data_IF_605117994661
#
_entry.id   IF_605117994661
#
_cell.length_a   1.000
_cell.length_b   1.000
_cell.length_c   1.000
_cell.angle_alpha   90.00
_cell.angle_beta   90.00
_cell.angle_gamma   90.00
#
_symmetry.space_group_name_H-M   'P 1'
#
loop_
_entity.id
_entity.type
_entity.pdbx_description
1 polymer ?
#
# COMPACT_ATOMS: atom_id res chain seq x y z
N UNK A 1 12.71 -3.88 -19.72
CA UNK A 1 11.59 -4.53 -19.45
C UNK A 1 12.58 -5.55 -17.86
N UNK A 2 11.61 -5.40 -16.48
CA UNK A 2 12.96 -5.32 -15.65
C UNK A 2 12.65 -5.62 -14.65
N UNK A 3 11.19 -5.78 -13.67
CA UNK A 3 10.61 -6.03 -12.67
C UNK A 3 9.88 -7.24 -12.37
N UNK A 4 10.52 -8.74 -13.24
CA UNK A 4 10.70 -10.13 -12.50
C UNK A 4 11.06 -10.61 -10.93
N UNK A 5 10.81 -9.66 -10.04
CA UNK A 5 11.93 -10.64 -8.67
C UNK A 5 11.69 -9.15 -7.94
N UNK A 6 10.83 -9.35 -7.08
CA UNK A 6 11.01 -9.26 -5.53
C UNK A 6 9.76 -10.12 -5.04
N UNK A 7 10.06 -10.88 -4.10
CA UNK A 7 8.89 -11.76 -2.99
C UNK A 7 8.89 -13.00 -3.18
N UNK A 8 9.98 -13.76 -2.86
CA UNK A 8 9.99 -15.02 -2.13
C UNK A 8 11.54 -14.94 -1.40
N UNK A 9 11.55 -14.70 -0.40
CA UNK A 9 12.88 -15.09 0.71
C UNK A 9 12.30 -14.87 2.20
N UNK A 10 12.38 -16.18 2.72
CA UNK A 10 11.78 -16.10 4.10
C UNK A 10 11.59 -17.37 4.56
N UNK A 11 12.29 -18.33 4.36
CA UNK A 11 12.52 -19.71 5.40
C UNK A 11 13.28 -20.78 4.93
N UNK A 12 14.68 -20.60 4.55
CA UNK A 12 15.37 -22.17 4.41
C UNK A 12 16.86 -21.38 5.45
N UNK A 13 17.03 -22.83 6.49
CA UNK A 13 18.23 -23.24 6.71
C UNK A 13 18.28 -22.83 8.15
N UNK A 14 18.43 -24.10 8.97
CA UNK A 14 19.12 -24.63 9.95
C UNK A 14 18.91 -26.03 10.80
N UNK A 15 19.82 -26.76 10.53
CA UNK A 15 19.69 -28.34 11.63
C UNK A 15 19.87 -29.33 11.32
N UNK A 16 21.29 -29.32 11.19
CA UNK A 16 21.87 -30.74 10.64
C UNK A 16 22.18 -31.57 11.85
N UNK A 17 21.85 -32.73 11.65
CA UNK A 17 22.06 -33.69 13.43
C UNK A 17 21.25 -35.09 13.09
N UNK A 18 22.36 -36.06 13.07
CA UNK A 18 22.00 -38.05 12.61
C UNK A 18 22.09 -38.44 14.21
N UNK A 19 21.25 -39.49 14.23
CA UNK A 19 22.03 -40.26 15.28
C UNK A 19 20.85 -41.48 15.60
N UNK A 20 20.90 -42.87 15.48
CA UNK A 20 20.23 -43.54 16.79
C UNK A 20 18.80 -44.17 16.35
N UNK A 21 18.94 -45.35 16.33
CA UNK A 21 17.67 -46.27 16.12
C UNK A 21 17.66 -46.74 17.72
N UNK A 22 16.25 -46.72 18.53
CA UNK A 22 16.28 -48.21 19.60
C UNK A 22 14.82 -48.23 19.37
N UNK A 23 14.23 -49.38 19.35
CA UNK A 23 12.86 -49.27 19.12
C UNK A 23 12.21 -50.53 20.42
N UNK A 24 11.23 -50.05 21.11
CA UNK A 24 10.74 -50.51 22.22
C UNK A 24 9.48 -50.81 21.96
N UNK A 25 8.55 -52.07 22.04
CA UNK A 25 6.90 -52.14 21.88
C UNK A 25 6.29 -52.26 23.03
N UNK A 26 5.10 -51.56 23.48
CA UNK A 26 4.45 -51.76 24.22
C UNK A 26 3.38 -50.77 24.32
N UNK A 27 2.16 -51.57 24.36
CA UNK A 27 1.02 -51.18 24.72
C UNK A 27 -0.37 -50.07 23.79
N UNK A 28 -0.79 -50.54 23.42
CA UNK A 28 -2.31 -50.31 23.00
C UNK A 28 -3.01 -49.63 23.80
N UNK A 29 -3.50 -48.14 23.42
CA UNK A 29 -4.44 -47.52 24.46
C UNK A 29 -5.00 -45.92 23.40
N UNK A 30 -6.13 -45.99 22.86
CA UNK A 30 -7.11 -45.05 22.39
C UNK A 30 -6.60 -44.01 22.08
N UNK A 31 -6.22 -43.99 20.52
CA UNK A 31 -6.36 -42.82 19.41
C UNK A 31 -7.58 -42.41 19.79
N UNK A 32 -7.67 -40.89 20.00
CA UNK A 32 -8.34 -39.72 20.09
C UNK A 32 -7.99 -39.56 18.25
N UNK A 33 -9.35 -39.59 17.72
CA UNK A 33 -9.49 -38.87 16.53
C UNK A 33 -8.96 -37.56 16.65
N UNK A 34 -7.98 -36.80 15.88
CA UNK A 34 -7.37 -35.11 15.95
C UNK A 34 -8.52 -34.96 15.54
N UNK A 35 -9.01 -34.25 15.48
CA UNK A 35 -10.19 -33.51 14.72
C UNK A 35 -9.22 -32.93 13.60
N UNK A 36 -10.12 -32.50 12.41
CA UNK A 36 -9.50 -32.45 11.23
C UNK A 36 -9.64 -30.75 11.85
N UNK A 37 -8.31 -30.12 11.85
CA UNK A 37 -7.95 -28.32 11.88
C UNK A 37 -9.29 -28.05 11.17
N UNK A 38 -10.31 -28.01 11.27
CA UNK A 38 -11.55 -26.77 10.88
C UNK A 38 -10.53 -25.57 10.46
N UNK A 39 -9.76 -25.27 9.29
CA UNK A 39 -9.34 -23.93 9.47
C UNK A 39 -10.68 -23.26 8.71
N UNK A 40 -10.94 -22.51 9.80
CA UNK A 40 -11.82 -21.66 9.61
C UNK A 40 -11.96 -20.71 8.49
N UNK A 41 -12.55 -21.28 7.70
CA UNK A 41 -13.06 -20.62 6.38
C UNK A 41 -13.70 -19.07 6.58
N UNK A 42 -14.23 -18.25 7.89
CA UNK A 42 -14.26 -17.05 7.88
C UNK A 42 -12.80 -16.43 8.40
N UNK A 43 -12.22 -17.67 9.09
CA UNK A 43 -10.77 -16.48 9.21
C UNK A 43 -9.87 -16.58 7.90
N UNK A 44 -9.54 -17.38 6.91
CA UNK A 44 -8.91 -16.91 5.76
C UNK A 44 -9.86 -16.48 4.75
N UNK A 45 -11.35 -15.85 4.55
CA UNK A 45 -11.81 -14.78 4.26
C UNK A 45 -11.87 -13.51 5.34
N UNK A 46 -11.20 -13.21 6.39
CA UNK A 46 -11.26 -12.13 7.08
C UNK A 46 -9.94 -11.71 6.48
N UNK A 47 -8.72 -12.54 6.57
CA UNK A 47 -7.33 -12.44 6.07
C UNK A 47 -7.10 -11.99 4.66
N UNK A 48 -8.23 -12.25 3.72
CA UNK A 48 -7.88 -11.99 2.59
C UNK A 48 -8.72 -10.87 2.17
N UNK A 49 -9.85 -10.45 3.22
CA UNK A 49 -10.20 -8.97 2.79
C UNK A 49 -9.43 -7.95 3.60
N UNK A 50 -8.80 -8.37 4.59
CA UNK A 50 -7.88 -7.20 5.71
C UNK A 50 -7.36 -7.00 4.07
N UNK A 51 -6.39 -7.96 3.97
CA UNK A 51 -5.12 -7.74 2.73
C UNK A 51 -5.39 -7.15 1.84
N UNK A 52 -6.67 -7.29 1.12
CA UNK A 52 -7.17 -6.65 0.24
C UNK A 52 -7.05 -5.14 0.11
N UNK A 53 -7.88 -4.80 1.49
CA UNK A 53 -8.02 -3.05 2.07
C UNK A 53 -6.91 -2.70 1.98
N UNK A 54 -5.75 -3.59 2.53
CA UNK A 54 -4.24 -2.48 2.69
C UNK A 54 -3.99 -2.51 1.35
N UNK A 55 -4.09 -3.68 0.75
CA UNK A 55 -3.29 -3.25 -0.97
C UNK A 55 -4.38 -2.00 -1.50
N UNK A 56 -5.61 -2.17 -1.75
CA UNK A 56 -6.51 -0.64 -1.90
C UNK A 56 -6.26 0.81 -1.95
N UNK A 57 -6.08 0.45 -0.16
CA UNK A 57 -5.35 1.86 0.56
C UNK A 57 -4.14 2.34 0.58
N UNK A 58 -2.89 1.47 0.39
CA UNK A 58 -1.50 1.68 -0.19
C UNK A 58 -1.82 2.36 -1.42
N UNK A 59 -2.51 1.87 -2.44
CA UNK A 59 -3.03 1.96 -4.19
C UNK A 59 -3.11 3.72 -3.64
N UNK A 60 -4.51 4.00 -3.13
CA UNK A 60 -4.95 5.45 -2.72
C UNK A 60 -3.91 6.04 -2.00
N UNK A 61 -3.16 6.12 -1.27
CA UNK A 61 -2.14 6.91 -0.59
C UNK A 61 -0.92 6.91 -1.68
N UNK A 62 -0.84 6.14 -2.26
CA UNK A 62 0.31 6.56 -3.42
C UNK A 62 -0.10 7.07 -4.48
N UNK A 63 -1.40 7.27 -5.38
CA UNK A 63 -2.13 7.83 -6.05
C UNK A 63 -2.13 9.58 -5.88
N UNK A 64 -2.59 9.64 -4.10
CA UNK A 64 -2.57 10.98 -3.67
C UNK A 64 -1.00 11.47 -2.95
N UNK A 65 -0.02 10.59 -3.31
CA UNK A 65 1.07 11.30 -2.60
C UNK A 65 1.90 11.75 -4.13
N UNK A 66 1.61 10.97 -5.53
CA UNK A 66 2.02 11.60 -6.30
C UNK A 66 1.22 12.97 -6.97
N UNK A 67 -0.28 13.10 -6.89
CA UNK A 67 -0.47 14.40 -7.41
C UNK A 67 0.49 15.50 -6.19
N UNK A 68 0.47 15.17 -4.75
CA UNK A 68 0.87 15.86 -3.99
C UNK A 68 2.19 16.33 -3.92
N UNK A 69 3.19 15.72 -4.48
CA UNK A 69 4.37 15.82 -5.00
C UNK A 69 4.87 16.96 -6.71
N UNK A 70 3.66 16.47 -7.25
CA UNK A 70 3.28 16.68 -8.67
C UNK A 70 2.40 17.33 -9.06
N UNK A 71 1.85 18.64 -8.53
CA UNK A 71 0.47 19.71 -8.90
C UNK A 71 0.27 19.66 -10.48
N UNK A 72 1.62 19.37 -10.84
CA UNK A 72 1.64 19.70 -12.84
C UNK A 72 0.88 18.31 -13.44
N UNK A 73 0.65 17.53 -12.80
CA UNK A 73 -0.13 15.95 -13.56
C UNK A 73 -1.48 16.63 -13.16
N UNK A 74 -2.49 17.50 -12.49
CA UNK A 74 -3.48 17.68 -12.25
C UNK A 74 -4.41 17.96 -13.54
N UNK A 75 -4.16 18.11 -13.98
CA UNK A 75 -4.82 18.40 -15.69
C UNK A 75 -4.80 16.77 -16.14
N UNK A 76 -3.86 16.03 -16.40
CA UNK A 76 -3.57 14.70 -16.95
C UNK A 76 -4.44 13.50 -15.57
N UNK A 77 -4.45 14.03 -14.60
CA UNK A 77 -4.78 12.61 -13.36
C UNK A 77 -6.34 13.21 -12.62
N UNK A 78 -6.22 14.42 -12.80
CA UNK A 78 -7.29 14.98 -11.93
C UNK A 78 -8.58 14.30 -12.07
N UNK A 79 -9.38 14.15 -13.53
CA UNK A 79 -10.78 13.89 -12.91
C UNK A 79 -10.76 12.31 -12.95
N UNK A 80 -9.74 11.89 -12.75
CA UNK A 80 -9.51 10.12 -12.57
C UNK A 80 -9.23 10.07 -10.91
N UNK A 81 -8.79 10.69 -10.50
CA UNK A 81 -8.51 11.05 -9.31
C UNK A 81 -10.04 11.76 -8.72
N UNK A 82 -10.52 12.46 -9.14
CA UNK A 82 -11.77 12.74 -8.91
C UNK A 82 -13.01 11.99 -9.17
N UNK A 83 -13.28 10.71 -9.64
CA UNK A 83 -14.05 9.68 -9.83
C UNK A 83 -13.38 8.44 -8.87
N UNK A 84 -12.79 8.22 -7.85
CA UNK A 84 -12.21 7.20 -7.50
C UNK A 84 -12.52 7.47 -6.22
N UNK A 85 -13.49 6.81 -5.52
CA UNK A 85 -13.89 6.23 -4.10
C UNK A 85 -12.92 5.20 -3.13
N UNK A 86 -12.38 6.54 -2.54
CA UNK A 86 -11.49 6.08 -1.49
C UNK A 86 -12.31 5.53 -0.42
N UNK A 87 -11.38 4.66 0.35
CA UNK A 87 -11.64 3.61 1.04
C UNK A 87 -11.55 4.06 2.93
N UNK A 88 -11.03 4.94 3.10
CA UNK A 88 -11.08 6.03 4.34
C UNK A 88 -11.84 7.36 4.03
N UNK A 89 -12.56 8.05 4.92
CA UNK A 89 -13.03 9.18 5.35
C UNK A 89 -11.86 10.25 5.33
N UNK A 90 -10.91 10.11 5.63
CA UNK A 90 -9.84 11.30 5.77
C UNK A 90 -9.04 10.87 4.46
N UNK A 91 -8.85 9.98 3.90
CA UNK A 91 -8.45 9.91 2.49
C UNK A 91 -9.00 10.65 1.33
N UNK A 92 -9.96 10.33 1.81
CA UNK A 92 -11.19 10.87 0.67
C UNK A 92 -11.82 12.67 0.73
N UNK A 93 -11.23 13.43 2.00
CA UNK A 93 -11.30 14.69 2.16
C UNK A 93 -10.08 15.02 1.75
N UNK A 94 -9.25 14.62 1.76
CA UNK A 94 -7.78 15.16 1.83
C UNK A 94 -7.73 15.35 0.38
N UNK A 95 -7.98 14.30 -1.00
CA UNK A 95 -8.59 13.99 -2.37
C UNK A 95 -9.21 15.57 -2.97
N UNK A 96 -10.40 15.24 -2.13
CA UNK A 96 -11.44 16.42 -2.04
C UNK A 96 -10.51 18.23 -1.90
N UNK A 97 -9.88 18.14 -1.08
CA UNK A 97 -9.29 19.34 -1.13
C UNK A 97 -8.50 19.47 -2.01
N UNK A 98 -7.28 18.64 -2.27
CA UNK A 98 -6.41 18.28 -3.09
C UNK A 98 -6.61 19.58 -4.33
N UNK A 99 -7.95 18.17 -4.94
CA UNK A 99 -8.74 18.73 -6.22
C UNK A 99 -9.14 19.82 -6.23
N UNK A 100 -9.87 20.36 -5.53
CA UNK A 100 -10.32 21.55 -5.22
C UNK A 100 -9.51 22.83 -5.13
N UNK A 101 -8.46 22.64 -4.44
CA UNK A 101 -7.42 23.35 -4.19
C UNK A 101 -6.96 24.01 -5.95
N UNK A 102 -6.19 22.86 -6.34
CA UNK A 102 -5.55 22.61 -7.96
C UNK A 102 -6.76 23.55 -8.85
N UNK A 103 -8.14 22.98 -8.66
CA UNK A 103 -8.92 23.59 -9.37
C UNK A 103 -8.96 25.29 -9.69
N UNK A 104 -8.64 25.69 -8.54
CA UNK A 104 -9.21 26.91 -8.08
C UNK A 104 -7.69 27.97 -8.62
N UNK A 105 -6.84 27.12 -8.35
CA UNK A 105 -5.09 28.02 -8.58
C UNK A 105 -4.61 27.47 -9.74
N UNK A 106 -4.20 27.98 -11.14
CA UNK A 106 -3.58 27.46 -11.86
C UNK A 106 -1.85 27.41 -12.28
N UNK A 107 -1.43 26.95 -12.33
CA UNK A 107 0.25 26.74 -12.07
C UNK A 107 0.51 27.01 -10.26
N UNK A 108 0.31 26.38 -9.32
CA UNK A 108 0.38 26.61 -8.06
C UNK A 108 1.74 25.34 -7.97
N UNK A 109 2.33 25.86 -7.08
CA UNK A 109 4.29 24.90 -7.10
C UNK A 109 3.13 24.27 -5.86
N UNK A 110 4.37 22.91 -5.80
CA UNK A 110 4.24 22.14 -4.64
C UNK A 110 4.63 22.45 -3.49
N UNK A 111 5.17 23.44 -3.54
CA UNK A 111 5.85 23.75 -2.04
C UNK A 111 4.45 25.20 -1.01
N UNK A 112 3.87 25.12 -2.18
CA UNK A 112 2.79 26.39 -1.58
C UNK A 112 1.61 25.11 -1.72
N UNK A 113 0.85 24.62 -2.52
CA UNK A 113 0.24 23.42 -2.84
C UNK A 113 0.30 22.52 -1.35
N UNK A 114 1.23 22.35 -0.76
CA UNK A 114 1.10 21.38 0.44
C UNK A 114 1.22 22.02 1.46
N UNK A 115 1.79 23.60 1.41
CA UNK A 115 1.79 24.11 2.67
C UNK A 115 0.00 24.50 2.67
N UNK A 116 -0.71 25.04 1.96
CA UNK A 116 -2.50 25.15 1.97
C UNK A 116 -2.81 23.76 2.51
N UNK A 117 -2.12 22.93 2.28
CA UNK A 117 -3.39 21.49 3.10
C UNK A 117 -2.50 21.55 4.26
N UNK A 118 -1.53 21.67 4.46
CA UNK A 118 -0.74 21.67 5.76
C UNK A 118 -1.58 22.48 6.94
N UNK A 119 -2.09 23.59 6.04
CA UNK A 119 -2.50 25.03 6.99
C UNK A 119 -4.15 24.61 7.33
N UNK A 120 -4.75 23.70 6.32
CA UNK A 120 -6.51 23.41 5.95
C UNK A 120 -6.20 21.96 7.14
N UNK A 121 -5.69 21.55 7.20
CA UNK A 121 -5.46 20.31 8.23
C UNK A 121 -5.05 19.27 8.55
N UNK A 122 -4.33 19.13 8.14
CA UNK A 122 -4.39 18.22 7.06
C UNK A 122 -2.44 17.48 7.14
N UNK A 123 -1.87 18.04 7.84
CA UNK A 123 -0.59 17.91 8.12
C UNK A 123 -0.30 16.90 8.43
N UNK A 124 -1.04 16.34 9.92
CA UNK A 124 -0.41 14.80 9.92
C UNK A 124 -0.79 13.60 8.79
N UNK A 125 -1.93 13.96 8.53
CA UNK A 125 -1.75 12.75 6.96
C UNK A 125 -1.33 12.84 5.59
N UNK A 126 -0.57 14.39 5.73
CA UNK A 126 0.48 14.72 4.31
C UNK A 126 1.67 13.86 5.31
N UNK A 127 2.38 13.80 6.73
CA UNK A 127 3.70 13.41 6.82
C UNK A 127 3.25 11.85 6.80
N UNK A 128 2.17 11.03 7.04
CA UNK A 128 2.50 9.69 6.90
C UNK A 128 2.49 9.20 5.30
N UNK A 129 1.86 9.94 4.31
CA UNK A 129 1.64 10.08 2.74
C UNK A 129 2.94 9.96 2.39
N UNK A 130 3.54 11.40 2.26
CA UNK A 130 5.26 11.88 1.81
C UNK A 130 5.94 10.96 2.84
N UNK A 131 5.66 9.89 3.04
CA UNK A 131 6.57 9.22 4.23
C UNK A 131 7.37 8.24 3.40
N UNK A 132 8.57 7.69 3.82
CA UNK A 132 9.42 6.74 2.96
C UNK A 132 8.70 5.33 2.58
N UNK A 133 7.31 4.99 3.52
CA UNK A 133 7.14 4.15 3.26
C UNK A 133 6.17 4.04 2.05
N UNK A 134 5.31 5.17 1.86
CA UNK A 134 5.21 5.32 0.36
C UNK A 134 6.05 5.36 -1.02
N UNK A 135 7.21 6.11 -0.48
CA UNK A 135 8.23 5.73 -1.87
C UNK A 135 8.96 4.93 -1.40
N UNK A 136 8.85 4.04 -1.08
CA UNK A 136 9.35 2.54 -0.61
C UNK A 136 8.53 1.57 -2.19
N UNK A 137 7.05 2.18 -2.15
CA UNK A 137 6.16 0.99 -3.51
C UNK A 137 6.16 2.29 -4.52
N UNK A 138 6.13 3.17 -4.54
CA UNK A 138 6.01 4.09 -5.62
C UNK A 138 7.48 5.09 -5.82
N UNK A 139 7.78 4.94 -6.48
CA UNK A 139 9.55 5.70 -6.80
C UNK A 139 8.87 7.23 -7.54
N UNK A 140 7.89 7.21 -8.59
CA UNK A 140 7.39 8.21 -9.36
C UNK A 140 6.82 9.18 -8.14
N UNK A 141 6.46 9.06 -6.71
CA UNK A 141 5.50 9.64 -6.14
C UNK A 141 6.72 10.86 -5.28
N UNK A 142 7.96 10.44 -5.59
CA UNK A 142 8.86 11.44 -5.13
C UNK A 142 9.52 12.08 -5.26
N UNK A 143 9.57 13.89 -4.62
CA UNK A 143 9.45 15.12 -4.98
C UNK A 143 10.68 15.35 -6.08
N UNK A 144 11.57 14.50 -5.97
CA UNK A 144 12.93 14.27 -7.09
C UNK A 144 12.35 13.67 -8.68
N UNK A 145 11.10 13.43 -8.62
CA UNK A 145 11.02 12.64 -10.15
C UNK A 145 10.42 13.53 -11.03
N UNK A 146 10.96 13.74 -12.35
CA UNK A 146 10.56 14.43 -13.13
C UNK A 146 8.75 14.04 -13.87
N UNK A 147 8.55 14.98 -14.24
CA UNK A 147 6.75 15.22 -14.42
C UNK A 147 6.42 14.00 -15.25
N UNK A 148 7.28 14.21 -16.43
CA UNK A 148 6.73 12.52 -17.35
C UNK A 148 6.75 11.40 -16.51
N UNK A 149 8.14 10.76 -16.02
CA UNK A 149 7.78 9.66 -15.25
C UNK A 149 7.03 9.48 -13.74
N UNK A 150 6.86 10.64 -13.65
CA UNK A 150 5.69 11.28 -12.66
C UNK A 150 4.49 10.47 -12.83
N UNK A 151 4.02 11.01 -14.26
CA UNK A 151 2.66 10.53 -14.99
C UNK A 151 2.81 8.95 -15.33
N UNK A 152 3.53 8.42 -16.20
CA UNK A 152 3.65 7.68 -16.55
C UNK A 152 3.33 6.35 -15.09
N UNK A 153 3.97 6.78 -14.03
CA UNK A 153 4.29 6.03 -12.69
C UNK A 153 3.14 5.76 -12.07
N UNK A 154 2.18 7.18 -12.43
CA UNK A 154 0.73 7.30 -11.98
C UNK A 154 0.00 6.11 -12.49
N UNK A 155 0.24 6.24 -13.64
CA UNK A 155 -0.85 5.90 -14.93
C UNK A 155 -0.94 4.36 -14.84
N UNK A 156 0.78 3.86 -14.24
CA UNK A 156 0.27 2.17 -14.28
C UNK A 156 -0.24 1.62 -12.79
N UNK A 157 -0.08 2.38 -11.94
CA UNK A 157 -0.81 2.44 -10.84
C UNK A 157 -2.70 2.43 -10.65
N UNK A 158 -2.78 3.40 -11.51
CA UNK A 158 -4.28 3.76 -11.70
C UNK A 158 -4.79 2.68 -12.60
#
# INVERSE_FOLDING_TARGET
>A
SFKDRVWNIGREGRGQGGGGRTFQPGRAGRGQPQRPQVFDADAKRRAVKDAKVDMTSMREEILLAGLLNHPDLFEDVGERLGSLAFTTLALDNLRQEALKTLSGVQGLDRDSFQNHLRESGYAGLMDSLLSSRVYGHAYFARPDEDPQGALEGWNETY
#
